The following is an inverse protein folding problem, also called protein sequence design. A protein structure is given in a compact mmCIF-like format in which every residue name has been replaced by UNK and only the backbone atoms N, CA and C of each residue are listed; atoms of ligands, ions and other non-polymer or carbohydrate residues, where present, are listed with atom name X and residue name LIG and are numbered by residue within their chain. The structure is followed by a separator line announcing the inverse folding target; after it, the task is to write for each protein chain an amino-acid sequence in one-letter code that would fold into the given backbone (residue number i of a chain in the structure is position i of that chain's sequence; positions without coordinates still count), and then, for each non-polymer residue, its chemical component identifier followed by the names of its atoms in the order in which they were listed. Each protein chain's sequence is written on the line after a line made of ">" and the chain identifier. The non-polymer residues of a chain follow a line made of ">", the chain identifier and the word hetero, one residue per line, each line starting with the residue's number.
data_IF_753365826071
#
_entry.id   IF_753365826071
#
_cell.length_a   1.000
_cell.length_b   1.000
_cell.length_c   1.000
_cell.angle_alpha   90.00
_cell.angle_beta   90.00
_cell.angle_gamma   90.00
#
_symmetry.space_group_name_H-M   'P 1'
#
loop_
_entity.id
_entity.type
_entity.pdbx_description
1 polymer ?
#
# COMPACT_ATOMS: atom_id res chain seq x y z
N UNK A 1 -9.76 -2.57 -33.85
CA UNK A 1 -8.44 -1.86 -33.25
C UNK A 1 -8.95 -0.49 -32.88
N UNK A 2 -8.87 -0.68 -31.80
CA UNK A 2 -9.25 0.17 -30.76
C UNK A 2 -8.28 1.20 -30.23
N UNK A 3 -8.55 2.89 -30.87
CA UNK A 3 -7.65 4.09 -30.80
C UNK A 3 -8.16 4.12 -29.22
N UNK A 4 -7.24 3.96 -28.41
CA UNK A 4 -6.80 4.72 -27.18
C UNK A 4 -6.78 6.47 -27.70
N UNK A 5 -7.55 7.11 -26.92
CA UNK A 5 -7.46 8.52 -27.04
C UNK A 5 -5.70 8.55 -26.09
N UNK A 6 -5.40 9.43 -27.12
CA UNK A 6 -3.70 9.46 -26.76
C UNK A 6 -3.60 10.57 -25.18
N UNK A 7 -4.99 11.06 -25.24
CA UNK A 7 -4.81 12.34 -23.66
C UNK A 7 -5.42 11.42 -22.32
N UNK A 8 -5.76 10.14 -22.81
CA UNK A 8 -6.35 9.28 -21.47
C UNK A 8 -4.76 8.76 -20.87
N UNK A 9 -3.80 8.86 -21.37
CA UNK A 9 -2.43 8.08 -21.21
C UNK A 9 -1.16 9.21 -20.05
N UNK A 10 -2.11 10.87 -19.75
CA UNK A 10 -1.69 11.98 -19.25
C UNK A 10 -1.68 11.51 -18.05
N UNK A 11 -2.28 10.79 -17.38
CA UNK A 11 -2.81 11.29 -15.74
C UNK A 11 -2.21 10.21 -14.59
N UNK A 12 -1.81 8.66 -15.07
CA UNK A 12 -1.34 8.04 -14.10
C UNK A 12 -0.38 8.20 -13.83
N UNK A 13 0.14 8.43 -12.36
CA UNK A 13 1.67 8.21 -12.17
C UNK A 13 1.77 7.18 -10.83
N UNK A 14 2.66 5.97 -11.09
CA UNK A 14 2.66 5.13 -10.80
C UNK A 14 3.50 5.24 -8.75
N UNK A 15 3.78 6.82 -8.93
CA UNK A 15 4.33 7.47 -7.80
C UNK A 15 2.72 7.68 -6.71
N UNK A 16 2.04 8.04 -7.24
CA UNK A 16 0.32 8.43 -6.75
C UNK A 16 0.01 7.11 -5.73
N UNK A 17 0.10 6.04 -6.81
CA UNK A 17 -0.03 4.37 -5.67
C UNK A 17 0.94 3.86 -4.69
N UNK A 18 2.43 4.25 -5.31
CA UNK A 18 3.65 4.23 -4.44
C UNK A 18 3.11 5.19 -2.94
N UNK A 19 2.35 6.31 -2.88
CA UNK A 19 2.17 6.89 -1.99
C UNK A 19 0.70 6.41 -1.33
N UNK A 20 -0.24 5.98 -2.05
CA UNK A 20 -1.55 5.63 -1.31
C UNK A 20 -0.94 4.00 -0.52
N UNK A 21 0.31 3.51 -1.20
CA UNK A 21 -0.01 2.28 -0.25
C UNK A 21 0.99 3.09 1.13
N UNK A 22 1.83 3.54 0.94
CA UNK A 22 2.28 4.17 1.81
C UNK A 22 1.66 4.90 2.72
N UNK A 23 0.58 5.57 2.97
CA UNK A 23 -0.24 6.34 3.23
C UNK A 23 -1.05 4.77 4.60
N UNK A 24 -1.58 3.93 3.20
CA UNK A 24 -2.02 2.77 3.87
C UNK A 24 -1.23 2.27 5.28
N UNK A 25 0.20 1.70 4.88
CA UNK A 25 1.32 0.89 5.62
C UNK A 25 1.17 2.13 6.69
N UNK A 26 1.13 3.59 6.66
CA UNK A 26 1.44 4.50 7.96
C UNK A 26 -0.05 4.27 8.69
N UNK A 27 -0.83 4.24 8.18
CA UNK A 27 -2.61 3.90 8.90
C UNK A 27 -2.55 2.29 10.05
N UNK A 28 -1.87 1.75 9.35
CA UNK A 28 -2.06 0.06 9.93
C UNK A 28 -1.11 0.21 10.93
N UNK A 29 -0.15 0.63 10.48
CA UNK A 29 1.35 1.08 11.89
C UNK A 29 0.95 1.81 13.17
N UNK A 30 -0.01 2.68 12.89
CA UNK A 30 -0.78 3.35 13.87
C UNK A 30 -2.37 2.52 14.53
N UNK A 31 -2.69 1.80 13.94
CA UNK A 31 -3.49 0.69 14.54
C UNK A 31 -2.59 -0.14 15.10
N UNK A 32 -1.98 -0.57 14.49
CA UNK A 32 -0.74 -1.80 15.07
C UNK A 32 -0.68 -0.94 16.81
N UNK A 33 -0.46 0.14 16.75
CA UNK A 33 0.25 0.87 18.13
C UNK A 33 -0.71 0.45 19.11
N UNK A 34 -1.75 1.29 18.91
CA UNK A 34 -3.61 1.06 19.55
C UNK A 34 -3.73 -0.42 20.15
N UNK A 35 -3.50 -1.31 19.03
CA UNK A 35 -3.40 -2.55 19.76
C UNK A 35 -2.65 -3.03 20.66
N UNK A 36 -1.39 -3.11 20.81
CA UNK A 36 -0.60 -2.97 21.57
C UNK A 36 -0.50 -2.40 22.76
N UNK A 37 -1.39 -1.29 22.85
CA UNK A 37 -1.53 -0.57 24.34
C UNK A 37 -2.83 -0.57 24.72
N UNK A 38 -3.39 -0.76 23.94
CA UNK A 38 -4.82 -2.07 24.64
C UNK A 38 -4.49 -3.62 25.52
N UNK A 39 -3.95 -3.97 24.37
CA UNK A 39 -3.18 -5.42 25.25
C UNK A 39 -2.00 -5.04 26.56
N UNK A 40 -1.23 -4.28 26.18
CA UNK A 40 -0.74 -4.05 27.72
C UNK A 40 -1.68 -3.82 28.77
N UNK A 41 -2.80 -3.08 28.57
CA UNK A 41 -4.02 -2.30 29.69
C UNK A 41 -4.83 -3.61 30.05
N UNK A 42 -4.76 -4.70 29.49
CA UNK A 42 -5.54 -5.88 29.42
C UNK A 42 -7.04 -5.61 28.84
N UNK A 43 -7.19 -4.84 28.12
CA UNK A 43 -8.76 -4.47 27.51
C UNK A 43 -8.86 -5.25 26.31
N UNK A 44 -9.56 -6.50 26.47
CA UNK A 44 -9.41 -7.53 25.09
C UNK A 44 -10.14 -7.45 23.94
N UNK A 45 -11.34 -6.75 24.62
CA UNK A 45 -12.96 -6.44 23.35
C UNK A 45 -12.11 -5.61 22.63
N UNK A 46 -11.77 -4.29 23.22
CA UNK A 46 -10.66 -3.31 22.36
C UNK A 46 -9.00 -3.81 21.63
N UNK A 47 -8.91 -4.96 22.07
CA UNK A 47 -7.43 -5.18 21.31
C UNK A 47 -8.17 -6.22 19.83
N UNK A 48 -9.10 -7.08 20.29
CA UNK A 48 -9.69 -7.69 19.31
C UNK A 48 -10.28 -6.93 17.82
N UNK A 49 -11.25 -5.66 18.40
CA UNK A 49 -11.75 -5.08 17.51
C UNK A 49 -10.24 -4.01 16.73
N UNK A 50 -9.14 -3.69 17.09
CA UNK A 50 -7.82 -2.96 16.63
C UNK A 50 -7.24 -4.47 16.08
N UNK A 51 -6.89 -5.12 15.84
CA UNK A 51 -6.53 -6.33 15.20
C UNK A 51 -7.14 -6.55 14.46
N UNK A 52 -8.92 -6.50 14.24
CA UNK A 52 -9.38 -6.66 12.83
C UNK A 52 -8.92 -5.39 12.10
N UNK A 53 -8.82 -4.46 12.22
CA UNK A 53 -9.12 -3.07 11.55
C UNK A 53 -7.35 -3.40 11.15
N UNK A 54 -6.40 -3.65 12.01
CA UNK A 54 -5.16 -4.60 11.30
C UNK A 54 -4.83 -4.72 10.09
N UNK A 55 -5.58 -6.12 10.12
CA UNK A 55 -5.75 -6.98 9.27
C UNK A 55 -6.84 -6.94 8.06
N UNK A 56 -7.80 -5.85 8.23
CA UNK A 56 -7.78 -5.28 7.21
C UNK A 56 -7.47 -4.30 6.27
N UNK A 57 -6.79 -3.44 6.99
CA UNK A 57 -5.64 -2.33 6.71
C UNK A 57 -4.68 -3.01 5.58
N UNK A 58 -3.81 -4.07 6.40
CA UNK A 58 -2.76 -4.76 5.58
C UNK A 58 -3.47 -5.65 4.40
N UNK A 59 -4.82 -6.12 4.00
CA UNK A 59 -5.77 -6.82 3.37
C UNK A 59 -5.87 -5.46 1.83
N UNK A 60 -5.67 -4.27 2.55
CA UNK A 60 -6.01 -3.17 1.70
C UNK A 60 -4.56 -2.54 1.39
N UNK A 61 -3.76 -2.55 1.77
CA UNK A 61 -2.04 -2.55 1.11
C UNK A 61 -1.70 -3.41 0.54
N UNK A 62 -1.79 -5.06 0.67
CA UNK A 62 -1.57 -5.88 -0.10
C UNK A 62 -1.82 -5.72 -1.43
N UNK A 63 -3.71 -5.52 -1.67
CA UNK A 63 -4.19 -5.09 -2.80
C UNK A 63 -3.63 -4.15 -3.64
N UNK A 64 -3.06 -2.97 -3.06
CA UNK A 64 -2.37 -1.98 -4.04
C UNK A 64 -0.95 -2.07 -4.61
N UNK A 65 -0.46 -2.90 -3.44
CA UNK A 65 0.75 -4.13 -3.67
C UNK A 65 0.43 -4.82 -5.31
N UNK A 66 -0.87 -5.51 -5.19
CA UNK A 66 -0.94 -5.88 -6.35
C UNK A 66 -1.45 -5.56 -7.79
N UNK A 67 -1.89 -4.09 -7.16
CA UNK A 67 -2.11 -3.26 -8.40
C UNK A 67 -0.96 -2.37 -9.43
N UNK A 68 -0.17 -2.05 -8.11
CA UNK A 68 0.87 -1.60 -8.30
C UNK A 68 2.19 -2.76 -9.45
N UNK A 69 1.91 -3.70 -8.79
CA UNK A 69 3.01 -4.81 -9.75
C UNK A 69 2.55 -4.96 -10.77
N UNK A 70 0.86 -5.09 -11.33
CA UNK A 70 -0.01 -5.83 -12.53
C UNK A 70 -0.06 -4.55 -13.42
N UNK A 71 0.08 -3.13 -13.12
CA UNK A 71 -0.66 -1.93 -13.72
C UNK A 71 0.47 -1.03 -14.33
N UNK A 72 1.53 -1.57 -14.73
CA UNK A 72 2.78 -0.54 -15.20
C UNK A 72 2.96 -1.27 -16.82
N UNK A 73 2.35 -0.06 -17.43
CA UNK A 73 2.08 -0.41 -18.91
C UNK A 73 3.46 -0.72 -19.27
N UNK A 74 4.29 -1.55 -20.45
CA UNK A 74 4.78 -1.20 -21.15
C UNK A 74 5.26 0.02 -21.95
N UNK A 75 6.59 1.36 -21.69
CA UNK A 75 6.89 2.12 -21.78
C UNK A 75 6.34 3.50 -21.34
N UNK A 76 5.79 3.12 -19.82
CA UNK A 76 5.44 4.32 -19.01
C UNK A 76 7.07 5.45 -18.70
N UNK A 77 6.49 5.71 -19.16
CA UNK A 77 7.87 7.25 -18.89
C UNK A 77 8.06 7.85 -17.61
N UNK A 78 9.10 7.48 -16.45
CA UNK A 78 8.90 7.53 -15.08
C UNK A 78 11.05 7.94 -15.01
N UNK A 79 10.95 8.78 -14.09
CA UNK A 79 12.08 8.89 -13.58
C UNK A 79 13.27 8.10 -13.15
N UNK A 80 12.57 7.36 -12.98
CA UNK A 80 12.86 6.18 -12.35
C UNK A 80 12.99 4.42 -12.77
N UNK A 81 13.99 3.56 -12.72
CA UNK A 81 14.11 2.64 -13.68
C UNK A 81 13.02 1.65 -12.73
N UNK A 82 11.99 1.12 -13.52
CA UNK A 82 10.80 -0.08 -13.00
C UNK A 82 11.22 -0.73 -11.85
N UNK A 83 12.40 -1.25 -12.07
CA UNK A 83 13.12 -1.92 -10.78
C UNK A 83 13.24 -1.23 -9.16
N UNK A 84 13.59 -0.19 -9.65
CA UNK A 84 13.55 0.90 -8.28
C UNK A 84 12.74 1.18 -7.78
N UNK A 85 11.39 1.29 -8.33
CA UNK A 85 10.11 1.61 -7.84
C UNK A 85 9.41 0.52 -6.86
N UNK A 86 10.04 -1.07 -7.81
CA UNK A 86 9.29 -2.50 -6.99
C UNK A 86 10.32 -2.71 -5.60
N UNK A 87 11.74 -1.83 -5.55
CA UNK A 87 12.20 -2.61 -4.68
C UNK A 87 12.04 -1.32 -3.51
N UNK A 88 11.54 -0.43 -3.61
CA UNK A 88 10.96 0.54 -2.87
C UNK A 88 9.39 0.32 -2.34
N UNK A 89 8.62 -0.74 -3.22
CA UNK A 89 7.22 -0.93 -3.16
C UNK A 89 7.65 -1.78 -1.79
N UNK A 90 8.29 -3.05 -2.06
CA UNK A 90 8.87 -4.36 -1.17
C UNK A 90 9.39 -3.73 -0.02
N UNK A 91 10.52 -2.65 0.02
CA UNK A 91 10.43 -2.13 1.88
C UNK A 91 9.10 -1.37 2.11
N UNK A 92 8.59 -0.94 1.62
CA UNK A 92 6.99 -0.37 2.16
C UNK A 92 6.50 -1.44 3.08
N UNK A 93 6.22 -2.46 2.04
CA UNK A 93 5.38 -3.54 2.74
C UNK A 93 6.12 -4.25 3.80
N UNK A 94 7.46 -4.56 3.72
CA UNK A 94 8.02 -4.94 4.93
C UNK A 94 7.88 -4.54 6.25
N UNK A 95 7.24 -2.93 6.29
CA UNK A 95 6.94 -2.56 7.62
C UNK A 95 5.72 -3.20 8.09
N UNK A 96 4.79 -3.52 7.67
CA UNK A 96 3.58 -4.32 8.02
C UNK A 96 3.91 -5.64 7.77
N UNK A 97 4.69 -6.59 7.33
CA UNK A 97 4.95 -8.00 7.12
C UNK A 97 6.39 -8.32 8.44
N UNK A 98 6.89 -7.31 9.02
CA UNK A 98 8.00 -7.25 10.07
C UNK A 98 7.06 -7.60 11.74
#
# INVERSE_FOLDING_TARGET
>A
MMRIPFLSLLIYSPFDELLEHAEKVKECAWVFQQAIECYASDKREAFEEYRQEVNKLENQADSIKRRIRGHIPVGTRMPVQKFQLFMYLKEQDKVLDS
#
